data_IF_304446148540
#
_entry.id   IF_304446148540
#
_cell.length_a   1.000
_cell.length_b   1.000
_cell.length_c   1.000
_cell.angle_alpha   90.00
_cell.angle_beta   90.00
_cell.angle_gamma   90.00
#
_symmetry.space_group_name_H-M   'P 1'
#
loop_
_entity.id
_entity.type
_entity.pdbx_description
1 polymer ?
#
# COMPACT_ATOMS: atom_id res chain seq x y z
N UNK A 1 12.95 -42.05 2.22
CA UNK A 1 12.90 -40.55 0.90
C UNK A 1 12.88 -41.20 -0.06
N UNK A 2 11.98 -41.04 -0.93
CA UNK A 2 11.59 -40.85 -1.99
C UNK A 2 12.35 -39.61 -3.05
N UNK A 3 13.17 -40.06 -3.56
CA UNK A 3 13.67 -38.68 -4.74
C UNK A 3 12.61 -38.57 -5.73
N UNK A 4 12.20 -36.86 -5.63
CA UNK A 4 11.19 -36.88 -6.64
C UNK A 4 12.28 -36.11 -7.90
N UNK A 5 12.33 -36.84 -9.00
CA UNK A 5 12.79 -36.22 -9.95
C UNK A 5 11.80 -35.50 -10.65
N UNK A 6 12.16 -33.97 -10.95
CA UNK A 6 11.93 -33.02 -11.51
C UNK A 6 11.98 -32.86 -12.64
N UNK A 7 11.36 -32.65 -14.08
CA UNK A 7 11.88 -32.00 -15.10
C UNK A 7 12.03 -30.41 -15.45
N UNK A 8 12.99 -30.23 -15.58
CA UNK A 8 13.68 -28.82 -15.46
C UNK A 8 13.21 -27.98 -16.35
N UNK A 9 12.26 -28.66 -17.44
CA UNK A 9 11.60 -27.69 -18.42
C UNK A 9 10.14 -27.19 -17.98
N UNK A 10 9.44 -28.25 -17.37
CA UNK A 10 8.23 -28.36 -16.29
C UNK A 10 8.55 -27.35 -15.57
N UNK A 11 9.29 -27.60 -14.86
CA UNK A 11 9.43 -26.74 -13.35
C UNK A 11 9.64 -25.37 -13.77
N UNK A 12 10.43 -24.86 -14.84
CA UNK A 12 10.50 -24.02 -15.01
C UNK A 12 9.62 -22.90 -15.46
N UNK A 13 8.80 -23.88 -16.54
CA UNK A 13 7.78 -23.30 -16.69
C UNK A 13 6.52 -23.10 -15.86
N UNK A 14 6.23 -23.94 -14.77
CA UNK A 14 5.20 -24.14 -13.83
C UNK A 14 5.69 -22.28 -12.88
N UNK A 15 6.98 -22.67 -12.50
CA UNK A 15 7.41 -21.77 -11.51
C UNK A 15 7.33 -20.08 -12.18
N UNK A 16 7.32 -20.31 -13.13
CA UNK A 16 7.33 -18.30 -14.02
C UNK A 16 5.79 -18.18 -14.21
N UNK A 17 5.26 -19.15 -14.91
CA UNK A 17 3.61 -18.94 -15.18
C UNK A 17 2.80 -18.43 -13.59
N UNK A 18 3.28 -19.58 -12.03
CA UNK A 18 2.59 -18.67 -10.87
C UNK A 18 3.62 -17.18 -10.77
N UNK A 19 4.69 -16.90 -10.79
CA UNK A 19 4.91 -15.99 -10.40
C UNK A 19 4.42 -15.03 -11.20
N UNK A 20 4.50 -14.95 -12.56
CA UNK A 20 4.02 -14.35 -13.43
C UNK A 20 2.01 -13.83 -13.19
N UNK A 21 1.51 -14.89 -13.05
CA UNK A 21 0.35 -14.89 -13.08
C UNK A 21 0.10 -14.09 -11.24
N UNK A 22 0.70 -14.45 -10.52
CA UNK A 22 0.49 -13.29 -9.30
C UNK A 22 1.11 -12.11 -9.18
N UNK A 23 2.14 -11.70 -9.95
CA UNK A 23 2.44 -10.52 -10.13
C UNK A 23 1.28 -9.71 -10.98
N UNK A 24 0.85 -10.14 -12.08
CA UNK A 24 -0.15 -9.54 -13.01
C UNK A 24 -1.58 -9.07 -12.15
N UNK A 25 -1.76 -10.59 -11.15
CA UNK A 25 -3.31 -10.31 -10.35
C UNK A 25 -2.97 -9.35 -9.29
N UNK A 26 -2.41 -9.41 -8.35
CA UNK A 26 -2.19 -9.50 -7.04
C UNK A 26 -1.25 -8.23 -6.90
N UNK A 27 -0.46 -7.31 -7.72
CA UNK A 27 0.21 -6.70 -7.52
C UNK A 27 0.51 -5.46 -8.32
N UNK A 28 0.82 -5.73 -10.14
CA UNK A 28 0.96 -4.26 -10.83
C UNK A 28 0.04 -4.09 -11.02
N UNK A 29 -1.13 -4.57 -11.42
CA UNK A 29 -2.28 -3.68 -11.97
C UNK A 29 -3.51 -3.49 -11.10
N UNK A 30 -4.58 -2.40 -11.01
CA UNK A 30 -5.58 -2.21 -9.94
C UNK A 30 -6.97 -3.08 -10.71
N UNK A 31 -7.98 -2.92 -10.09
CA UNK A 31 -9.16 -3.31 -10.00
C UNK A 31 -9.65 -2.44 -10.54
N UNK A 32 -10.42 -2.32 -11.74
CA UNK A 32 -11.22 -2.07 -12.41
C UNK A 32 -12.57 -0.96 -11.47
N UNK A 33 -12.86 -1.92 -10.64
CA UNK A 33 -14.07 -1.45 -9.37
C UNK A 33 -13.74 0.02 -8.70
N UNK A 34 -12.46 -0.21 -8.48
CA UNK A 34 -11.61 1.38 -8.35
C UNK A 34 -10.73 1.49 -7.95
N UNK A 35 -9.88 1.16 -9.03
CA UNK A 35 -8.75 1.58 -9.67
C UNK A 35 -7.64 1.22 -8.66
N UNK A 36 -7.57 1.00 -7.44
CA UNK A 36 -7.07 0.77 -6.43
C UNK A 36 -5.89 -0.90 -6.84
N UNK A 37 -5.02 -0.61 -6.66
CA UNK A 37 -3.70 -1.91 -6.29
C UNK A 37 -4.08 -2.50 -4.77
N UNK A 38 -3.50 -3.68 -4.41
CA UNK A 38 -3.75 -4.19 -3.22
C UNK A 38 -3.29 -3.83 -2.51
N UNK A 39 -1.60 -3.09 -2.62
CA UNK A 39 -1.10 -2.01 -1.36
C UNK A 39 -1.91 -1.04 -0.92
N UNK A 40 -2.68 -0.04 -1.73
CA UNK A 40 -3.41 0.55 -1.77
C UNK A 40 -4.17 0.45 -0.63
N UNK A 41 -5.51 -0.46 -0.77
CA UNK A 41 -6.77 -0.95 -0.62
C UNK A 41 -6.34 -1.88 0.88
N UNK A 42 -4.97 -2.70 1.58
CA UNK A 42 -4.55 -2.77 2.21
C UNK A 42 -4.48 -1.37 3.45
N UNK A 43 -3.63 -0.39 2.69
CA UNK A 43 -3.18 0.93 3.97
C UNK A 43 -4.46 1.37 3.92
N UNK A 44 -5.32 1.82 3.05
CA UNK A 44 -7.23 2.27 3.63
C UNK A 44 -7.52 1.81 4.20
N UNK A 45 -7.93 0.77 3.98
CA UNK A 45 -8.48 -0.20 5.11
C UNK A 45 -8.37 0.26 6.46
N UNK A 46 -6.90 -0.71 6.39
CA UNK A 46 -5.98 -0.62 8.13
C UNK A 46 -6.38 0.74 8.64
N UNK A 47 -5.98 1.59 7.76
CA UNK A 47 -6.40 3.33 8.53
C UNK A 47 -7.79 3.90 8.68
N UNK A 48 -9.04 2.92 8.00
CA UNK A 48 -10.21 3.15 8.82
C UNK A 48 -10.13 2.21 9.96
N UNK A 49 -10.03 0.93 10.21
CA UNK A 49 -9.82 0.06 11.33
C UNK A 49 -9.34 0.47 12.15
N UNK A 50 -8.48 1.58 11.89
CA UNK A 50 -7.64 2.06 13.45
C UNK A 50 -8.66 3.50 13.61
N UNK A 51 -9.63 3.81 12.85
CA UNK A 51 -10.40 5.24 12.94
C UNK A 51 -9.40 6.41 12.51
N UNK A 52 -8.95 6.20 11.92
CA UNK A 52 -7.80 7.46 10.92
C UNK A 52 -8.89 8.30 10.07
N UNK A 53 -9.66 8.60 10.79
CA UNK A 53 -10.07 9.37 9.71
C UNK A 53 -10.10 10.66 9.37
N UNK A 54 -10.63 11.69 8.97
CA UNK A 54 -10.19 13.07 7.64
C UNK A 54 -9.86 14.07 9.50
N UNK A 55 -11.49 13.40 10.27
CA UNK A 55 -12.22 14.18 11.51
C UNK A 55 -10.73 14.17 12.83
N UNK A 56 -9.94 13.08 12.94
CA UNK A 56 -9.47 12.57 14.05
C UNK A 56 -8.01 13.22 13.57
N UNK A 57 -6.83 13.21 14.48
CA UNK A 57 -5.66 13.83 14.18
C UNK A 57 -4.63 12.62 13.43
N UNK A 58 -3.45 13.45 13.37
CA UNK A 58 -2.88 12.78 13.01
C UNK A 58 -2.18 11.73 13.40
N UNK A 59 -1.84 10.91 12.80
CA UNK A 59 -0.66 9.54 13.52
C UNK A 59 0.50 9.41 13.33
N UNK A 60 1.75 8.86 13.66
CA UNK A 60 2.75 8.37 13.10
C UNK A 60 2.85 7.34 11.83
N UNK A 61 3.45 7.62 11.11
CA UNK A 61 3.21 7.47 9.74
C UNK A 61 3.79 5.16 10.09
N UNK A 62 4.84 5.66 10.86
CA UNK A 62 5.29 4.49 11.82
C UNK A 62 4.43 3.07 11.75
N UNK A 63 3.21 3.18 12.71
CA UNK A 63 2.04 2.99 12.95
C UNK A 63 1.42 2.56 12.04
N UNK A 64 0.84 3.30 10.86
CA UNK A 64 0.28 2.61 9.86
C UNK A 64 1.09 1.82 9.26
N UNK A 65 2.15 1.85 8.87
CA UNK A 65 3.05 0.38 8.11
C UNK A 65 3.28 -0.69 9.46
N UNK A 66 3.34 -0.46 10.30
CA UNK A 66 3.45 -1.64 11.20
C UNK A 66 2.15 -2.60 11.33
N UNK A 67 1.11 -1.59 11.23
CA UNK A 67 0.04 -2.46 11.11
C UNK A 67 -0.38 -3.40 9.91
N UNK A 68 -0.57 -2.24 8.51
CA UNK A 68 -0.84 -2.98 7.50
C UNK A 68 0.14 -3.95 7.52
N UNK A 69 1.78 -4.20 7.74
CA UNK A 69 2.36 -5.19 7.17
C UNK A 69 2.05 -6.43 8.40
N UNK A 70 1.97 -6.00 9.60
CA UNK A 70 1.52 -7.26 10.17
C UNK A 70 -0.11 -7.84 10.66
N UNK A 71 -0.54 -7.30 9.50
CA UNK A 71 -2.14 -7.49 9.63
C UNK A 71 -2.32 -8.00 7.69
N UNK A 72 -2.01 -7.34 6.60
CA UNK A 72 -2.73 -7.32 5.76
C UNK A 72 -1.83 -7.66 4.30
N UNK A 73 -0.14 -7.20 4.76
CA UNK A 73 0.68 -6.71 3.53
C UNK A 73 1.70 -7.41 3.81
N UNK A 74 2.43 -9.44 3.46
CA UNK A 74 3.03 -9.79 4.31
C UNK A 74 4.94 -9.29 3.69
N UNK A 75 4.94 -7.92 2.98
CA UNK A 75 5.86 -7.54 2.19
C UNK A 75 6.36 -6.31 3.04
N UNK A 76 7.88 -5.94 2.20
CA UNK A 76 8.22 -4.50 3.20
C UNK A 76 7.65 -3.94 3.98
N UNK A 77 8.38 -3.23 4.90
CA UNK A 77 7.92 -2.02 4.96
C UNK A 77 8.14 -0.53 4.47
N UNK A 78 9.24 -0.53 3.58
CA UNK A 78 9.63 0.30 2.49
C UNK A 78 8.41 0.67 1.25
N UNK A 79 7.91 -0.84 0.86
CA UNK A 79 7.30 -0.29 -0.41
C UNK A 79 5.40 0.07 0.18
N UNK A 80 5.86 0.06 1.25
CA UNK A 80 4.40 0.40 1.95
C UNK A 80 4.37 2.06 2.79
N UNK A 81 5.47 2.19 3.33
CA UNK A 81 5.80 3.65 3.11
C UNK A 81 5.85 4.86 2.49
N UNK A 82 6.66 4.14 1.07
CA UNK A 82 6.61 5.01 -0.04
C UNK A 82 5.28 4.89 -1.01
N UNK A 83 4.42 3.96 -0.57
CA UNK A 83 3.20 4.04 -0.91
C UNK A 83 2.37 5.05 -0.54
N UNK A 84 2.75 5.35 0.88
CA UNK A 84 1.44 6.22 1.69
C UNK A 84 2.30 7.25 1.28
N UNK A 85 3.50 7.67 1.16
CA UNK A 85 4.21 8.86 0.76
C UNK A 85 4.07 9.58 -0.62
N UNK A 86 3.76 8.86 -1.23
CA UNK A 86 2.97 8.69 -2.97
C UNK A 86 1.52 9.23 -2.79
N UNK A 87 0.79 8.76 -2.28
CA UNK A 87 -0.76 9.04 -1.63
C UNK A 87 -1.00 10.18 -1.29
N UNK A 88 -0.45 10.52 -0.50
CA UNK A 88 0.14 12.03 0.04
C UNK A 88 0.37 13.01 -0.58
N UNK A 89 1.10 13.03 -1.77
CA UNK A 89 1.43 14.01 -2.50
C UNK A 89 0.67 14.85 -3.69
N UNK A 90 0.56 15.84 -3.53
CA UNK A 90 -0.45 16.52 -4.24
C UNK A 90 0.00 17.00 -5.62
N UNK A 91 1.38 16.79 -6.10
CA UNK A 91 1.93 16.69 -7.60
C UNK A 91 2.10 15.25 -8.27
N UNK A 92 1.58 14.33 -7.57
CA UNK A 92 1.87 12.98 -7.64
C UNK A 92 0.23 12.46 -7.67
N UNK A 93 -0.69 12.98 -7.64
CA UNK A 93 -2.46 12.79 -7.38
C UNK A 93 -3.25 13.64 -7.22
N UNK A 94 -4.02 13.25 -8.45
CA UNK A 94 -5.37 14.89 -8.54
C UNK A 94 -6.15 15.18 -7.25
N UNK A 95 -6.21 13.99 -6.64
CA UNK A 95 -6.92 13.49 -5.19
C UNK A 95 -6.43 12.70 -4.52
N UNK A 96 -5.55 13.68 -3.36
CA UNK A 96 -4.59 12.39 -2.56
C UNK A 96 -5.53 12.11 -1.55
N UNK A 97 -5.16 10.57 -1.18
CA UNK A 97 -6.28 9.16 -0.39
C UNK A 97 -5.76 10.15 1.45
N UNK A 98 -4.70 10.02 1.11
CA UNK A 98 -3.37 10.16 2.41
C UNK A 98 -3.66 11.60 2.64
N UNK A 99 -3.79 12.65 3.50
CA UNK A 99 -3.72 13.65 4.51
C UNK A 99 -2.31 13.69 5.38
N UNK A 100 -1.25 13.89 4.95
CA UNK A 100 -0.13 13.41 5.65
C UNK A 100 0.47 15.09 6.12
N UNK A 101 1.44 15.32 7.66
CA UNK A 101 1.79 16.27 8.16
C UNK A 101 3.30 15.44 8.00
N UNK A 102 4.03 16.71 7.31
CA UNK A 102 5.62 16.67 7.37
C UNK A 102 6.26 16.72 6.28
N UNK A 103 7.26 16.51 6.14
CA UNK A 103 7.82 16.23 4.52
C UNK A 103 7.82 15.07 3.98
N UNK A 104 6.92 15.25 3.14
CA UNK A 104 6.38 13.73 1.94
C UNK A 104 7.39 14.18 0.60
N UNK A 105 8.53 14.80 0.74
CA UNK A 105 9.16 14.90 -0.89
C UNK A 105 8.43 16.21 -1.24
N UNK A 106 9.41 16.79 -2.34
CA UNK A 106 8.96 17.76 -3.44
C UNK A 106 8.59 16.94 -5.19
N UNK A 107 8.92 18.46 -5.24
CA UNK A 107 8.83 18.22 -7.35
C UNK A 107 10.51 18.08 -7.79
N UNK A 108 11.18 18.43 -6.85
CA UNK A 108 12.68 18.99 -7.24
C UNK A 108 13.17 17.58 -6.89
N UNK A 109 12.83 16.43 -6.41
CA UNK A 109 13.26 15.07 -6.60
C UNK A 109 13.77 15.08 -5.04
N UNK A 110 13.14 15.53 -4.10
CA UNK A 110 13.92 15.39 -2.82
C UNK A 110 12.95 14.58 -1.61
N UNK A 111 13.73 13.49 -1.15
CA UNK A 111 12.37 12.18 -0.95
C UNK A 111 12.35 12.80 0.52
N UNK A 112 10.97 11.97 0.94
CA UNK A 112 10.19 11.92 1.89
C UNK A 112 11.31 12.13 3.14
N UNK A 113 10.65 12.51 4.52
CA UNK A 113 11.48 12.01 5.82
C UNK A 113 11.08 11.00 6.06
N UNK A 114 11.89 10.01 7.09
CA UNK A 114 11.68 8.83 7.35
C UNK A 114 10.41 9.01 8.48
N UNK A 115 9.92 7.54 8.01
CA UNK A 115 8.59 7.14 8.89
C UNK A 115 7.90 7.38 10.24
N UNK A 116 9.22 7.95 11.06
CA UNK A 116 9.19 8.43 12.16
C UNK A 116 8.88 9.46 12.50
N UNK A 117 8.99 10.69 11.35
CA UNK A 117 8.98 11.88 11.57
C UNK A 117 7.53 12.58 11.25
N UNK A 118 7.16 11.75 10.16
CA UNK A 118 5.85 12.11 9.36
C UNK A 118 4.72 11.49 10.36
N UNK A 119 3.50 12.13 9.45
CA UNK A 119 2.24 11.54 10.59
C UNK A 119 1.10 11.80 9.38
N UNK A 120 0.25 11.29 9.53
CA UNK A 120 -0.62 10.91 8.44
C UNK A 120 -2.06 10.69 9.03
N UNK A 121 -3.50 10.84 8.46
CA UNK A 121 -4.76 10.17 8.08
C UNK A 121 -5.49 10.22 6.79
N UNK A 122 -6.73 9.73 7.01
CA UNK A 122 -7.35 9.28 5.36
C UNK A 122 -7.59 11.23 5.17
N UNK A 123 -7.49 11.26 3.88
CA UNK A 123 -8.06 12.33 3.14
C UNK A 123 -9.80 11.94 3.54
N UNK A 124 -10.60 13.50 3.19
CA UNK A 124 -12.34 13.27 3.02
C UNK A 124 -12.83 12.16 2.18
N UNK A 125 -11.83 12.44 1.27
CA UNK A 125 -11.95 12.29 -0.06
C UNK A 125 -11.77 10.17 -0.04
N UNK A 126 -11.08 9.74 0.73
CA UNK A 126 -10.35 8.74 1.00
C UNK A 126 -11.84 8.22 1.74
N UNK A 127 -12.25 8.67 2.48
CA UNK A 127 -14.03 8.02 3.26
C UNK A 127 -14.97 7.91 2.20
N UNK A 128 -14.55 8.58 1.37
CA UNK A 128 -15.58 8.26 0.12
C UNK A 128 -15.88 6.64 -0.36
N UNK A 129 -14.46 5.96 -0.33
CA UNK A 129 -13.97 4.84 -1.11
C UNK A 129 -14.25 3.82 0.09
N UNK A 130 -15.05 3.99 1.28
CA UNK A 130 -15.07 3.05 2.46
C UNK A 130 -16.29 3.03 2.99
N UNK A 131 -17.14 4.22 2.47
CA UNK A 131 -18.41 3.92 2.53
C UNK A 131 -18.96 2.64 2.83
N UNK A 132 -19.75 2.16 3.88
CA UNK A 132 -20.46 1.39 3.69
C UNK A 132 -19.79 -0.42 4.16
N UNK A 133 -18.57 0.09 4.49
CA UNK A 133 -17.70 -0.84 4.19
C UNK A 133 -17.92 -2.25 5.50
N UNK A 134 -18.55 -1.82 6.72
CA UNK A 134 -19.37 -2.23 7.92
C UNK A 134 -20.20 -3.60 7.67
#
# INVERSE_FOLDING_TARGET
>A
MTEVLVNITEEMKSSYIDYAMSVIVSRALPDVRDGLKPVHRRILYAMNEQGMTHDQPYKKSARVVGDVMGKYHPHGDAAIYDTIVRMAQTFSMRYPLIDGQGNFGSVDGDPAAAMRYTEVRLSKIAGEMLVDIE
#
